data_IF_446563963324
#
_entry.id   IF_446563963324
#
_cell.length_a   1.000
_cell.length_b   1.000
_cell.length_c   1.000
_cell.angle_alpha   90.00
_cell.angle_beta   90.00
_cell.angle_gamma   90.00
#
_symmetry.space_group_name_H-M   'P 1'
#
loop_
_entity.id
_entity.type
_entity.pdbx_description
1 polymer ?
2 polymer ?
3 non-polymer ?
4 water ?
#
# COMPACT_ATOMS: atom_id res chain seq x y z
N UNK A 1 13.74 8.87 22.10
CA UNK A 1 12.48 8.06 21.96
C UNK A 1 12.68 6.90 20.97
N UNK A 2 11.88 5.85 21.14
CA UNK A 2 11.84 4.73 20.17
C UNK A 2 11.27 5.20 18.85
N UNK A 3 11.96 4.86 17.73
CA UNK A 3 11.38 5.27 16.45
C UNK A 3 9.93 4.77 16.18
N UNK A 4 9.63 3.55 16.63
CA UNK A 4 8.30 2.97 16.36
C UNK A 4 7.23 3.82 17.09
N UNK A 5 7.66 4.59 18.11
CA UNK A 5 6.78 5.42 18.90
C UNK A 5 6.59 6.78 18.26
N UNK A 6 7.68 7.39 17.80
CA UNK A 6 7.64 8.70 17.08
C UNK A 6 6.81 8.56 15.82
N UNK A 7 6.93 7.40 15.19
CA UNK A 7 6.20 7.01 13.98
C UNK A 7 4.73 7.24 14.28
N UNK A 8 4.28 6.72 15.42
CA UNK A 8 2.91 6.93 15.92
C UNK A 8 2.59 8.37 16.35
N UNK A 9 3.36 8.96 17.25
CA UNK A 9 2.88 10.23 17.82
C UNK A 9 3.13 11.57 17.07
N UNK A 10 3.93 11.53 16.00
CA UNK A 10 4.03 12.69 15.13
C UNK A 10 3.09 12.55 13.90
N UNK A 11 2.29 11.48 13.87
CA UNK A 11 1.37 11.23 12.74
C UNK A 11 1.91 10.53 11.51
N UNK A 12 3.18 10.14 11.52
CA UNK A 12 3.76 9.46 10.34
C UNK A 12 2.95 8.27 9.93
N UNK A 13 2.48 7.53 10.94
CA UNK A 13 1.60 6.35 10.77
C UNK A 13 0.37 6.57 9.91
N UNK A 14 -0.07 7.84 9.80
CA UNK A 14 -1.26 8.19 9.10
C UNK A 14 -1.02 8.08 7.60
N UNK A 15 0.29 8.21 7.23
CA UNK A 15 0.66 8.36 5.82
C UNK A 15 1.68 7.38 5.30
N UNK A 16 2.29 6.59 6.15
CA UNK A 16 3.31 5.71 5.69
C UNK A 16 3.15 4.31 6.37
N UNK A 17 3.40 3.28 5.57
CA UNK A 17 3.48 1.87 6.02
C UNK A 17 4.91 1.39 5.79
N UNK A 18 5.23 0.25 6.37
CA UNK A 18 6.54 -0.33 6.24
C UNK A 18 6.64 -1.03 4.88
N UNK A 19 5.63 -1.83 4.53
CA UNK A 19 5.67 -2.67 3.33
C UNK A 19 5.16 -1.96 2.09
N UNK A 20 5.77 -2.31 0.96
CA UNK A 20 5.37 -1.73 -0.32
C UNK A 20 3.98 -2.20 -0.76
N UNK A 21 3.33 -1.43 -1.62
CA UNK A 21 1.99 -1.79 -2.13
C UNK A 21 2.11 -3.01 -3.00
N UNK A 22 1.07 -3.83 -3.00
CA UNK A 22 1.06 -4.96 -3.90
C UNK A 22 0.64 -4.56 -5.31
N UNK A 23 0.78 -5.49 -6.25
CA UNK A 23 0.67 -5.12 -7.66
C UNK A 23 -0.78 -4.84 -8.03
N UNK A 24 -1.75 -5.53 -7.40
CA UNK A 24 -3.13 -5.37 -7.80
C UNK A 24 -3.82 -4.33 -6.95
N UNK A 25 -5.03 -3.92 -7.35
CA UNK A 25 -5.82 -2.93 -6.57
C UNK A 25 -6.19 -3.45 -5.21
N UNK A 26 -6.21 -2.55 -4.22
CA UNK A 26 -6.79 -2.90 -2.95
C UNK A 26 -8.25 -3.27 -3.02
N UNK A 27 -8.67 -4.25 -2.17
CA UNK A 27 -10.03 -4.67 -2.18
C UNK A 27 -11.01 -3.57 -1.84
N UNK A 28 -10.62 -2.62 -0.95
CA UNK A 28 -11.52 -1.52 -0.68
C UNK A 28 -11.70 -0.60 -1.89
N UNK A 29 -10.68 -0.51 -2.75
CA UNK A 29 -10.80 0.28 -3.99
C UNK A 29 -11.68 -0.38 -5.06
N UNK A 30 -11.63 -1.71 -5.13
CA UNK A 30 -12.51 -2.48 -5.95
C UNK A 30 -13.93 -2.28 -5.51
N UNK A 31 -14.19 -2.41 -4.21
CA UNK A 31 -15.52 -2.21 -3.66
C UNK A 31 -16.06 -0.82 -4.01
N UNK A 32 -15.24 0.20 -3.93
CA UNK A 32 -15.64 1.55 -4.28
C UNK A 32 -15.98 1.69 -5.77
N UNK A 33 -15.15 1.10 -6.66
CA UNK A 33 -15.39 1.22 -8.09
C UNK A 33 -16.74 0.61 -8.49
N UNK A 34 -17.07 -0.54 -7.89
CA UNK A 34 -18.20 -1.34 -8.38
C UNK A 34 -19.46 -1.18 -7.56
N UNK A 35 -19.42 -0.33 -6.54
CA UNK A 35 -20.53 -0.18 -5.60
C UNK A 35 -21.86 0.16 -6.32
N UNK A 36 -22.94 -0.51 -5.94
CA UNK A 36 -24.31 -0.28 -6.48
C UNK A 36 -24.63 -0.87 -7.86
N UNK A 37 -23.64 -1.52 -8.49
CA UNK A 37 -23.75 -1.99 -9.90
C UNK A 37 -24.34 -3.39 -9.90
N UNK A 38 -25.45 -3.57 -10.63
CA UNK A 38 -26.31 -4.76 -10.46
C UNK A 38 -25.53 -6.07 -10.71
N UNK A 39 -24.70 -6.03 -11.73
CA UNK A 39 -24.03 -7.23 -12.25
C UNK A 39 -22.55 -7.32 -11.75
N UNK A 40 -22.19 -6.52 -10.77
CA UNK A 40 -20.81 -6.47 -10.29
C UNK A 40 -20.27 -7.82 -9.77
N UNK A 41 -21.10 -8.59 -9.07
CA UNK A 41 -20.64 -9.88 -8.50
C UNK A 41 -20.25 -10.83 -9.62
N UNK A 42 -21.11 -10.96 -10.58
CA UNK A 42 -20.87 -11.83 -11.73
C UNK A 42 -19.69 -11.36 -12.52
N UNK A 43 -19.57 -10.06 -12.78
CA UNK A 43 -18.38 -9.53 -13.45
C UNK A 43 -17.08 -9.91 -12.70
N UNK A 44 -17.01 -9.57 -11.41
CA UNK A 44 -15.81 -9.85 -10.60
C UNK A 44 -15.49 -11.37 -10.45
N UNK A 45 -16.52 -12.20 -10.38
CA UNK A 45 -16.28 -13.60 -10.14
C UNK A 45 -15.65 -14.14 -11.37
N UNK A 46 -16.07 -13.62 -12.54
CA UNK A 46 -15.41 -14.09 -13.77
C UNK A 46 -13.95 -13.62 -13.85
N UNK A 47 -13.71 -12.34 -13.53
CA UNK A 47 -12.34 -11.83 -13.52
C UNK A 47 -11.45 -12.53 -12.56
N UNK A 48 -11.96 -12.89 -11.38
CA UNK A 48 -11.19 -13.50 -10.36
C UNK A 48 -10.68 -14.87 -10.83
N UNK A 49 -11.60 -15.60 -11.49
CA UNK A 49 -11.23 -16.94 -11.96
C UNK A 49 -10.40 -16.94 -13.22
N UNK A 50 -10.77 -16.08 -14.17
CA UNK A 50 -10.12 -16.16 -15.46
C UNK A 50 -8.97 -15.19 -15.64
N UNK A 51 -8.84 -14.23 -14.72
CA UNK A 51 -7.90 -13.16 -14.86
C UNK A 51 -8.25 -12.18 -15.96
N UNK A 52 -7.29 -11.33 -16.34
CA UNK A 52 -7.47 -10.25 -17.35
C UNK A 52 -6.66 -9.00 -16.99
N UNK A 53 -6.61 -8.03 -17.89
CA UNK A 53 -5.82 -6.86 -17.66
C UNK A 53 -6.64 -5.65 -18.11
N UNK A 54 -6.08 -4.47 -17.90
CA UNK A 54 -6.50 -3.24 -18.58
C UNK A 54 -7.38 -2.33 -17.73
N UNK A 55 -8.11 -2.89 -16.78
CA UNK A 55 -9.00 -2.08 -15.97
C UNK A 55 -8.26 -1.13 -15.00
N UNK A 56 -7.19 -1.63 -14.36
CA UNK A 56 -6.40 -0.93 -13.34
C UNK A 56 -4.95 -0.57 -13.77
N UNK A 57 -4.55 -1.01 -14.94
CA UNK A 57 -3.17 -0.81 -15.36
C UNK A 57 -2.89 -1.74 -16.52
N UNK A 58 -1.64 -1.76 -16.93
CA UNK A 58 -1.26 -2.65 -17.98
C UNK A 58 -0.94 -4.09 -17.52
N UNK A 59 -0.77 -4.29 -16.22
CA UNK A 59 -0.32 -5.57 -15.63
C UNK A 59 -1.42 -6.65 -15.66
N UNK A 60 -1.18 -7.77 -16.34
CA UNK A 60 -2.27 -8.73 -16.38
C UNK A 60 -2.40 -9.59 -15.10
N UNK A 61 -3.65 -9.82 -14.72
CA UNK A 61 -3.95 -10.73 -13.62
C UNK A 61 -4.04 -12.10 -14.19
N UNK A 62 -3.40 -13.07 -13.52
CA UNK A 62 -3.45 -14.42 -14.02
C UNK A 62 -4.77 -15.11 -13.64
N UNK A 63 -5.16 -16.13 -14.40
CA UNK A 63 -6.26 -16.97 -13.93
C UNK A 63 -5.96 -17.58 -12.55
N UNK A 64 -7.01 -17.87 -11.78
CA UNK A 64 -6.78 -18.45 -10.42
C UNK A 64 -7.55 -19.76 -10.29
N UNK A 65 -7.03 -20.64 -9.41
CA UNK A 65 -7.57 -21.99 -9.22
C UNK A 65 -8.62 -22.02 -8.13
N UNK A 66 -9.75 -21.50 -8.56
CA UNK A 66 -10.96 -21.39 -7.73
C UNK A 66 -12.12 -22.01 -8.51
N UNK A 67 -13.06 -22.58 -7.76
CA UNK A 67 -14.33 -22.96 -8.38
C UNK A 67 -15.09 -21.70 -8.74
N UNK A 68 -16.13 -21.82 -9.57
CA UNK A 68 -16.95 -20.64 -9.83
C UNK A 68 -17.63 -20.18 -8.51
N UNK A 69 -17.98 -21.14 -7.62
CA UNK A 69 -18.65 -20.75 -6.36
C UNK A 69 -17.69 -19.98 -5.46
N UNK A 70 -16.41 -20.43 -5.43
CA UNK A 70 -15.44 -19.69 -4.62
C UNK A 70 -15.21 -18.30 -5.21
N UNK A 71 -15.11 -18.21 -6.52
CA UNK A 71 -14.94 -16.90 -7.20
C UNK A 71 -16.10 -15.92 -6.80
N UNK A 72 -17.32 -16.45 -6.66
CA UNK A 72 -18.48 -15.60 -6.35
C UNK A 72 -18.38 -15.18 -4.88
N UNK A 73 -18.02 -16.12 -4.01
CA UNK A 73 -17.87 -15.84 -2.59
C UNK A 73 -16.84 -14.73 -2.39
N UNK A 74 -15.73 -14.84 -3.11
CA UNK A 74 -14.65 -13.85 -2.98
C UNK A 74 -15.08 -12.49 -3.51
N UNK A 75 -15.78 -12.49 -4.64
CA UNK A 75 -16.40 -11.27 -5.18
C UNK A 75 -17.32 -10.51 -4.20
N UNK A 76 -18.20 -11.28 -3.59
CA UNK A 76 -19.17 -10.73 -2.63
C UNK A 76 -18.42 -10.13 -1.43
N UNK A 77 -17.40 -10.88 -0.94
CA UNK A 77 -16.58 -10.38 0.17
C UNK A 77 -15.82 -9.11 -0.19
N UNK A 78 -15.17 -9.12 -1.35
CA UNK A 78 -14.46 -7.92 -1.76
C UNK A 78 -15.41 -6.69 -1.86
N UNK A 79 -16.58 -6.85 -2.48
CA UNK A 79 -17.51 -5.75 -2.60
C UNK A 79 -17.98 -5.22 -1.21
N UNK A 80 -17.90 -6.10 -0.19
CA UNK A 80 -18.40 -5.77 1.15
C UNK A 80 -17.55 -4.81 1.88
N UNK A 81 -16.32 -4.62 1.44
CA UNK A 81 -15.34 -3.87 2.22
C UNK A 81 -15.50 -2.36 2.10
N UNK A 82 -15.91 -1.76 3.22
CA UNK A 82 -15.94 -0.33 3.37
C UNK A 82 -15.17 0.19 4.59
N UNK B 1 -14.06 -14.80 2.04
CA UNK B 1 -13.45 -14.18 3.23
C UNK B 1 -11.95 -14.15 3.15
N UNK B 2 -11.37 -13.50 4.15
CA UNK B 2 -9.95 -13.27 4.16
C UNK B 2 -9.20 -14.57 4.16
N UNK B 3 -9.65 -15.55 4.98
CA UNK B 3 -8.93 -16.77 5.03
C UNK B 3 -8.88 -17.45 3.67
N UNK B 4 -10.02 -17.52 2.98
CA UNK B 4 -10.09 -18.13 1.63
C UNK B 4 -9.17 -17.36 0.69
N UNK B 5 -9.19 -16.06 0.80
CA UNK B 5 -8.34 -15.25 -0.09
C UNK B 5 -6.85 -15.50 0.19
N UNK B 6 -6.47 -15.64 1.48
CA UNK B 6 -5.06 -16.00 1.86
C UNK B 6 -4.72 -17.36 1.25
N UNK B 7 -5.63 -18.30 1.46
CA UNK B 7 -5.45 -19.69 1.06
C UNK B 7 -5.22 -19.81 -0.40
N UNK B 8 -5.96 -19.02 -1.20
CA UNK B 8 -5.87 -19.16 -2.66
C UNK B 8 -4.74 -18.31 -3.28
N UNK B 9 -3.93 -17.61 -2.48
CA UNK B 9 -2.76 -16.87 -3.01
C UNK B 9 -3.06 -15.43 -3.32
N UNK B 10 -4.28 -14.97 -3.05
CA UNK B 10 -4.71 -13.66 -3.52
C UNK B 10 -3.94 -12.56 -2.82
N UNK B 11 -3.52 -12.79 -1.58
CA UNK B 11 -2.93 -11.75 -0.82
C UNK B 11 -1.47 -11.49 -1.18
N UNK B 12 -0.94 -12.32 -2.07
CA UNK B 12 0.40 -12.06 -2.69
C UNK B 12 0.35 -10.79 -3.53
N UNK B 13 -0.82 -10.49 -4.09
CA UNK B 13 -1.01 -9.37 -5.05
C UNK B 13 -2.00 -8.31 -4.63
N UNK B 14 -2.64 -8.50 -3.47
CA UNK B 14 -3.75 -7.62 -3.04
C UNK B 14 -3.71 -7.39 -1.56
N UNK B 15 -3.90 -6.16 -1.14
CA UNK B 15 -4.28 -5.82 0.23
C UNK B 15 -5.73 -5.41 0.37
N UNK B 16 -6.22 -5.44 1.61
CA UNK B 16 -7.55 -5.01 1.92
C UNK B 16 -7.71 -3.51 1.71
N UNK B 17 -6.80 -2.71 2.27
CA UNK B 17 -6.94 -1.22 2.32
C UNK B 17 -6.05 -0.58 1.22
N UNK B 18 -6.49 0.57 0.72
CA UNK B 18 -5.78 1.41 -0.26
C UNK B 18 -4.38 1.73 0.22
N UNK B 19 -3.47 1.98 -0.74
CA UNK B 19 -2.11 2.42 -0.42
C UNK B 19 -2.23 3.70 0.38
N UNK B 20 -1.31 3.85 1.30
CA UNK B 20 -1.20 5.08 2.06
C UNK B 20 -0.67 6.20 1.16
N UNK B 21 -0.82 7.44 1.63
CA UNK B 21 -0.55 8.54 0.73
C UNK B 21 0.96 8.65 0.43
N UNK B 22 1.80 8.26 1.37
CA UNK B 22 3.27 8.36 1.21
C UNK B 22 3.92 7.04 0.93
N UNK B 23 5.21 7.07 0.57
CA UNK B 23 5.90 5.84 0.18
C UNK B 23 6.18 4.96 1.35
N UNK B 24 6.18 3.69 1.05
CA UNK B 24 6.52 2.71 2.06
C UNK B 24 7.97 2.86 2.50
N UNK B 25 8.21 2.68 3.81
CA UNK B 25 9.57 2.87 4.30
C UNK B 25 10.56 1.88 3.75
N UNK B 26 10.12 0.65 3.41
CA UNK B 26 11.13 -0.29 2.83
C UNK B 26 11.61 0.24 1.47
N UNK B 27 10.73 0.92 0.76
CA UNK B 27 11.08 1.50 -0.54
C UNK B 27 12.01 2.69 -0.37
N UNK B 28 11.75 3.51 0.63
CA UNK B 28 12.64 4.63 0.90
C UNK B 28 14.04 4.06 1.28
N UNK B 29 14.10 3.10 2.16
CA UNK B 29 15.41 2.54 2.58
C UNK B 29 16.17 1.93 1.41
N UNK B 30 15.48 1.19 0.56
CA UNK B 30 16.14 0.57 -0.55
C UNK B 30 16.67 1.59 -1.56
N UNK B 31 15.92 2.64 -1.80
CA UNK B 31 16.38 3.74 -2.70
C UNK B 31 17.70 4.32 -2.17
N UNK B 32 17.78 4.57 -0.86
CA UNK B 32 18.92 5.22 -0.32
C UNK B 32 20.08 4.33 0.20
N UNK B 33 19.93 3.00 0.13
CA UNK B 33 20.94 2.06 0.66
C UNK B 33 22.30 2.34 0.06
N UNK B 34 23.29 2.50 0.92
CA UNK B 34 24.68 2.81 0.47
C UNK B 34 24.97 4.19 -0.11
N UNK B 35 24.03 5.12 0.08
CA UNK B 35 24.15 6.46 -0.41
C UNK B 35 24.65 7.38 0.67
N UNK B 36 25.80 7.96 0.37
CA UNK B 36 26.34 8.96 1.24
C UNK B 36 25.35 10.10 1.47
N UNK B 37 25.23 10.56 2.70
CA UNK B 37 24.39 11.74 2.94
C UNK B 37 22.91 11.44 3.07
N UNK B 38 22.52 10.17 3.07
CA UNK B 38 21.08 9.87 3.06
C UNK B 38 20.39 10.22 4.38
N UNK B 39 21.02 9.91 5.50
CA UNK B 39 20.41 10.19 6.80
C UNK B 39 20.17 11.71 6.90
N UNK B 40 21.18 12.52 6.55
CA UNK B 40 21.07 14.01 6.60
C UNK B 40 19.93 14.49 5.76
N UNK B 41 19.90 13.95 4.53
CA UNK B 41 18.99 14.34 3.50
C UNK B 41 17.57 14.07 3.98
N UNK B 42 17.32 12.84 4.41
CA UNK B 42 16.02 12.50 4.89
C UNK B 42 15.60 13.24 6.13
N UNK B 43 16.52 13.40 7.09
CA UNK B 43 16.23 14.21 8.26
C UNK B 43 15.64 15.56 7.82
N UNK B 44 16.30 16.17 6.86
CA UNK B 44 15.88 17.50 6.32
C UNK B 44 14.50 17.45 5.72
N UNK B 45 14.24 16.40 4.95
CA UNK B 45 12.96 16.25 4.25
C UNK B 45 11.82 15.91 5.22
N UNK B 46 12.11 15.15 6.27
CA UNK B 46 11.14 14.87 7.27
C UNK B 46 10.77 16.19 7.98
N UNK B 47 11.77 16.98 8.28
CA UNK B 47 11.58 18.21 9.03
C UNK B 47 10.82 19.20 8.12
N UNK B 48 11.27 19.32 6.89
CA UNK B 48 10.90 20.45 6.05
C UNK B 48 9.94 20.25 4.88
N UNK B 49 9.66 18.99 4.58
CA UNK B 49 8.76 18.58 3.53
C UNK B 49 9.41 18.08 2.28
N UNK B 50 8.61 17.46 1.43
CA UNK B 50 9.11 16.85 0.21
C UNK B 50 8.00 16.82 -0.84
N UNK B 51 8.33 17.11 -2.09
CA UNK B 51 7.41 16.85 -3.21
C UNK B 51 8.19 16.42 -4.43
N UNK B 52 7.52 15.57 -5.22
CA UNK B 52 8.02 15.24 -6.58
C UNK B 52 8.91 14.01 -6.65
N UNK B 53 9.20 13.42 -5.51
CA UNK B 53 10.04 12.24 -5.51
C UNK B 53 9.20 11.02 -5.84
N UNK B 54 8.07 10.88 -5.15
CA UNK B 54 7.33 9.56 -5.14
C UNK B 54 5.98 9.69 -5.78
N UNK B 55 5.56 10.91 -6.07
CA UNK B 55 4.20 11.24 -6.51
C UNK B 55 3.95 12.73 -6.58
N UNK B 56 2.69 13.11 -6.92
CA UNK B 56 2.24 14.49 -7.00
C UNK B 56 1.79 15.07 -5.68
N UNK B 57 1.69 14.28 -4.62
CA UNK B 57 1.18 14.83 -3.36
C UNK B 57 2.37 15.20 -2.46
N UNK B 58 2.41 16.45 -1.93
CA UNK B 58 3.53 16.82 -1.08
C UNK B 58 3.42 16.25 0.33
N UNK B 59 4.56 15.91 0.93
CA UNK B 59 4.61 15.83 2.36
C UNK B 59 4.86 17.21 2.98
N UNK B 60 3.97 17.66 3.86
CA UNK B 60 4.22 18.91 4.59
C UNK B 60 5.30 18.79 5.62
N UNK B 61 5.81 19.94 6.06
CA UNK B 61 6.78 19.88 7.13
C UNK B 61 6.19 19.15 8.34
N UNK B 62 7.07 18.49 9.06
CA UNK B 62 6.74 17.92 10.42
C UNK B 62 7.52 18.68 11.54
N UNK B 63 6.87 18.90 12.68
CA UNK B 63 7.49 19.67 13.78
C UNK B 63 8.34 18.82 14.69
N UNK B 64 9.54 18.52 14.22
CA UNK B 64 10.45 17.65 14.92
C UNK B 64 11.78 18.38 15.04
N UNK B 65 12.54 18.09 16.09
CA UNK B 65 13.91 18.57 16.25
C UNK B 65 14.85 17.90 15.30
N UNK B 66 16.06 18.44 15.17
CA UNK B 66 17.06 17.77 14.34
C UNK B 66 17.39 16.36 14.92
N UNK B 67 17.29 16.18 16.26
CA UNK B 67 17.35 14.84 16.91
C UNK B 67 16.18 13.88 16.54
N UNK B 68 14.92 14.31 16.66
CA UNK B 68 13.77 13.46 16.28
C UNK B 68 13.79 13.11 14.81
N UNK B 69 14.26 14.08 13.99
CA UNK B 69 14.35 13.89 12.53
C UNK B 69 15.44 12.90 12.16
N UNK B 70 16.61 13.06 12.74
CA UNK B 70 17.68 12.08 12.60
C UNK B 70 17.26 10.66 13.08
N UNK B 71 16.61 10.58 14.24
CA UNK B 71 16.16 9.28 14.82
C UNK B 71 15.28 8.57 13.80
N UNK B 72 14.23 9.28 13.37
CA UNK B 72 13.29 8.75 12.39
C UNK B 72 14.02 8.45 11.08
N UNK B 73 14.90 9.36 10.62
CA UNK B 73 15.60 9.08 9.36
C UNK B 73 16.40 7.76 9.45
N UNK B 74 17.12 7.58 10.56
CA UNK B 74 17.90 6.33 10.71
C UNK B 74 16.97 5.08 10.68
N UNK B 75 15.82 5.16 11.35
CA UNK B 75 14.93 4.02 11.48
C UNK B 75 14.32 3.72 10.11
N UNK B 76 13.96 4.80 9.39
CA UNK B 76 13.42 4.58 8.07
C UNK B 76 14.47 3.83 7.24
N UNK B 77 15.70 4.31 7.28
CA UNK B 77 16.73 3.77 6.37
C UNK B 77 17.12 2.34 6.74
N UNK B 78 16.79 1.92 7.95
CA UNK B 78 17.01 0.53 8.39
C UNK B 78 15.91 -0.46 8.04
N UNK B 79 14.83 -0.01 7.39
CA UNK B 79 13.71 -0.88 7.07
C UNK B 79 13.97 -1.77 5.87
N UNK B 80 14.06 -3.07 6.12
CA UNK B 80 14.48 -4.04 5.13
C UNK B 80 13.62 -5.28 5.29
#
# INVERSE_FOLDING_TARGET
EDPEVLFKNKGCVACHAIDTKKVGPAYADVAKKYAGRKDAVDYLAGKIKKGGSGVWGSVPAPPQNVTDAEAKQLAQWILSIK
NEQLAKQKGCMACHDLKAKMVGPAYKDVAAKFAGQAGAEAELAQRIKNGSQGVWGPIPMPPNAVSDDEAQTLAKWVLSQK
#
